data_IF_998640256339
#
_entry.id   IF_998640256339
#
_cell.length_a   1.000
_cell.length_b   1.000
_cell.length_c   1.000
_cell.angle_alpha   90.00
_cell.angle_beta   90.00
_cell.angle_gamma   90.00
#
_symmetry.space_group_name_H-M   'P 1'
#
loop_
_entity.id
_entity.type
_entity.pdbx_description
1 polymer ?
#
# COMPACT_ATOMS: atom_id res chain seq x y z
N UNK A 1 6.25 -3.05 -24.04
CA UNK A 1 5.12 -3.75 -25.20
C UNK A 1 3.99 -3.63 -24.45
N UNK A 2 2.87 -3.94 -24.91
CA UNK A 2 1.17 -4.30 -24.56
C UNK A 2 1.30 -5.57 -23.79
N UNK A 3 2.19 -6.41 -23.80
CA UNK A 3 2.34 -7.98 -23.29
C UNK A 3 2.92 -7.69 -21.81
N UNK A 4 3.92 -6.50 -21.32
CA UNK A 4 4.80 -6.02 -20.38
C UNK A 4 3.79 -5.28 -19.35
N UNK A 5 3.13 -4.60 -20.01
CA UNK A 5 1.81 -3.58 -19.53
C UNK A 5 0.52 -4.23 -19.08
N UNK A 6 0.07 -5.12 -19.51
CA UNK A 6 -0.70 -6.24 -19.03
C UNK A 6 -0.07 -7.38 -17.58
N UNK A 7 1.20 -7.75 -18.01
CA UNK A 7 1.78 -8.57 -17.03
C UNK A 7 1.47 -7.77 -15.86
N UNK A 8 1.87 -6.54 -15.40
CA UNK A 8 2.58 -5.43 -14.96
C UNK A 8 0.95 -4.96 -14.22
N UNK A 9 -0.12 -4.79 -14.92
CA UNK A 9 -1.12 -4.70 -14.53
C UNK A 9 -1.85 -5.77 -13.73
N UNK A 10 -1.86 -7.27 -13.60
CA UNK A 10 -1.95 -8.39 -12.97
C UNK A 10 -1.45 -8.68 -11.97
N UNK A 11 -0.37 -8.10 -12.22
CA UNK A 11 0.59 -7.90 -10.68
C UNK A 11 -0.02 -6.81 -9.92
N UNK A 12 -0.25 -5.40 -9.82
CA UNK A 12 -0.56 -4.78 -9.56
C UNK A 12 -2.24 -4.84 -9.35
N UNK A 13 -2.99 -6.15 -10.03
CA UNK A 13 -4.43 -5.85 -9.22
C UNK A 13 -5.19 -5.38 -10.13
N UNK A 14 -4.77 -4.37 -11.45
CA UNK A 14 -5.79 -3.39 -11.91
C UNK A 14 -6.00 -3.84 -13.09
N UNK A 15 -5.58 -5.38 -13.92
CA UNK A 15 -5.92 -5.99 -14.89
C UNK A 15 -7.62 -5.99 -15.23
N UNK A 16 -8.71 -6.39 -14.19
CA UNK A 16 -9.88 -6.73 -14.27
C UNK A 16 -10.52 -5.78 -14.46
N UNK A 17 -10.20 -4.50 -13.78
CA UNK A 17 -11.35 -3.26 -13.44
C UNK A 17 -11.10 -2.36 -14.66
N UNK A 18 -9.95 -2.39 -15.39
CA UNK A 18 -8.98 -1.41 -16.45
C UNK A 18 -9.91 -2.40 -18.22
N UNK A 19 -9.67 -3.70 -18.28
CA UNK A 19 -10.60 -4.74 -18.76
C UNK A 19 -12.23 -4.17 -18.99
N UNK A 20 -13.02 -3.91 -17.71
CA UNK A 20 -14.05 -3.33 -17.43
C UNK A 20 -14.86 -2.35 -17.89
N UNK A 21 -13.23 -1.00 -17.95
CA UNK A 21 -13.86 0.20 -18.88
C UNK A 21 -14.34 0.03 -20.06
N UNK A 22 -15.13 1.24 -20.47
CA UNK A 22 -15.83 0.95 -21.78
C UNK A 22 -14.80 0.68 -23.01
N UNK A 23 -13.28 1.30 -22.64
CA UNK A 23 -12.59 1.05 -23.85
C UNK A 23 -11.06 0.51 -23.41
N UNK A 24 -11.11 -0.41 -22.16
CA UNK A 24 -10.59 -0.94 -22.09
C UNK A 24 -9.02 0.07 -21.43
N UNK A 25 -7.92 -0.65 -21.80
CA UNK A 25 -6.52 0.11 -21.93
C UNK A 25 -6.69 1.53 -22.38
N UNK A 26 -7.41 1.73 -23.28
CA UNK A 26 -7.38 2.60 -23.76
C UNK A 26 -8.10 3.97 -23.65
N UNK A 27 -9.08 3.39 -22.27
CA UNK A 27 -10.06 4.53 -21.76
C UNK A 27 -9.33 5.53 -21.60
N UNK A 28 -9.90 6.65 -21.59
CA UNK A 28 -9.40 8.08 -20.87
C UNK A 28 -9.95 8.51 -19.75
N UNK A 29 -8.80 8.27 -18.75
CA UNK A 29 -9.38 8.85 -17.48
C UNK A 29 -8.63 10.04 -17.29
N UNK A 30 -9.22 10.99 -15.99
CA UNK A 30 -9.52 12.02 -15.37
C UNK A 30 -9.87 12.94 -15.83
N UNK A 31 -9.78 14.44 -16.29
CA UNK A 31 -10.81 15.62 -17.10
C UNK A 31 -11.63 15.10 -17.67
N UNK A 32 -12.70 14.90 -18.00
CA UNK A 32 -13.20 14.82 -19.03
C UNK A 32 -13.67 13.17 -19.60
N UNK A 33 -12.77 12.25 -19.04
CA UNK A 33 -13.12 10.60 -19.34
C UNK A 33 -13.18 10.14 -17.66
N UNK A 34 -13.44 8.91 -17.58
CA UNK A 34 -13.55 7.68 -16.58
C UNK A 34 -12.99 8.37 -14.82
N UNK A 35 -13.83 8.55 -13.90
CA UNK A 35 -13.48 8.46 -12.99
C UNK A 35 -13.34 7.37 -12.36
N UNK A 36 -11.75 7.27 -12.12
CA UNK A 36 -11.02 5.99 -11.18
C UNK A 36 -11.48 6.18 -9.32
N UNK A 37 -11.88 5.22 -8.46
CA UNK A 37 -11.60 5.33 -7.22
C UNK A 37 -10.26 5.53 -6.80
N UNK A 38 -9.93 6.14 -5.53
CA UNK A 38 -8.51 5.89 -5.00
C UNK A 38 -7.67 4.63 -5.29
N UNK A 39 -8.07 3.70 -4.78
CA UNK A 39 -7.53 1.70 -4.93
C UNK A 39 -7.37 2.08 -6.07
N UNK A 40 -8.06 1.99 -7.47
CA UNK A 40 -7.90 2.27 -8.65
C UNK A 40 -6.83 2.86 -9.30
N UNK A 41 -6.41 4.02 -9.12
CA UNK A 41 -5.60 5.35 -9.31
C UNK A 41 -3.79 4.82 -8.74
N UNK A 42 -4.10 3.84 -7.19
CA UNK A 42 -2.77 3.31 -6.61
C UNK A 42 -2.80 2.36 -6.69
N UNK A 43 -3.25 1.23 -7.54
CA UNK A 43 -2.93 0.14 -8.00
C UNK A 43 -2.15 0.25 -9.79
N UNK A 44 -3.13 1.38 -10.42
CA UNK A 44 -1.90 1.99 -11.46
C UNK A 44 -0.37 2.43 -11.23
N UNK A 45 -0.55 3.32 -9.94
CA UNK A 45 0.46 3.15 -9.98
C UNK A 45 1.28 2.70 -9.85
N UNK A 46 0.85 1.30 -8.71
CA UNK A 46 1.79 0.14 -8.51
C UNK A 46 2.27 -0.76 -10.47
N UNK A 47 1.27 -0.66 -10.88
CA UNK A 47 1.46 -1.32 -11.90
C UNK A 47 2.28 -0.50 -12.91
N UNK A 48 2.38 0.85 -12.89
CA UNK A 48 3.92 1.56 -13.58
C UNK A 48 5.10 1.54 -12.62
N UNK A 49 5.20 1.04 -11.40
CA UNK A 49 6.09 0.99 -10.69
C UNK A 49 6.96 -0.31 -10.98
N UNK A 50 5.99 -1.71 -11.11
CA UNK A 50 6.40 -3.22 -12.20
C UNK A 50 7.05 -2.52 -13.67
N UNK A 51 6.32 -1.89 -14.46
CA UNK A 51 6.03 -1.90 -15.27
C UNK A 51 7.99 -1.36 -15.98
N UNK A 52 8.71 -0.10 -14.99
CA UNK A 52 9.53 0.71 -14.98
C UNK A 52 10.66 -0.24 -14.52
N UNK A 53 10.54 -1.56 -13.06
CA UNK A 53 11.35 -2.23 -13.01
C UNK A 53 13.01 -1.71 -12.10
N UNK A 54 12.28 -0.84 -11.50
CA UNK A 54 13.28 0.40 -10.38
C UNK A 54 13.84 -0.87 -9.15
N UNK A 55 14.74 -0.78 -8.61
CA UNK A 55 14.98 -1.62 -7.79
C UNK A 55 14.96 -1.32 -6.39
N UNK A 56 14.65 0.53 -6.03
CA UNK A 56 14.19 0.58 -5.12
C UNK A 56 12.87 2.08 -5.46
N UNK A 57 11.71 1.47 -4.61
CA UNK A 57 10.45 1.92 -4.44
C UNK A 57 10.21 2.69 -3.01
N UNK A 58 10.01 4.20 -3.20
CA UNK A 58 9.54 5.06 -2.43
C UNK A 58 8.16 4.84 -2.10
N UNK A 59 7.37 4.71 -1.52
CA UNK A 59 5.84 4.98 -1.22
C UNK A 59 5.37 6.00 0.11
N UNK A 60 4.49 6.90 -0.16
CA UNK A 60 3.79 7.42 0.91
C UNK A 60 2.34 7.40 0.69
N UNK A 61 2.17 6.95 2.31
CA UNK A 61 1.10 6.30 2.36
C UNK A 61 -0.07 5.78 1.51
N UNK A 62 0.46 4.42 0.97
CA UNK A 62 -0.21 3.89 0.09
C UNK A 62 -1.41 3.14 -0.04
N UNK A 63 -2.15 3.04 1.46
CA UNK A 63 -3.12 2.84 1.21
C UNK A 63 -4.44 3.59 2.13
N UNK A 64 -3.71 5.41 2.56
CA UNK A 64 -4.68 5.98 3.16
C UNK A 64 -5.94 6.33 2.36
N UNK A 65 -7.07 6.55 3.21
CA UNK A 65 -8.16 6.71 2.29
C UNK A 65 -8.79 5.61 1.18
N UNK A 66 -8.61 4.96 1.68
CA UNK A 66 -8.99 3.49 1.21
C UNK A 66 -9.98 2.88 1.69
N UNK A 67 -11.01 2.31 1.15
CA UNK A 67 -11.81 1.39 1.86
C UNK A 67 -11.37 0.05 2.50
N UNK A 68 -11.98 -1.23 2.93
CA UNK A 68 -11.36 -2.54 2.82
C UNK A 68 -10.68 -2.95 1.52
N UNK A 69 -11.69 -3.18 0.98
CA UNK A 69 -11.71 -4.06 -0.52
C UNK A 69 -10.32 -3.78 -1.03
N UNK A 70 -10.85 -2.30 -0.92
CA UNK A 70 -9.38 -1.80 -1.80
C UNK A 70 -7.81 -1.83 -1.40
N UNK A 71 -7.62 -1.84 0.06
CA UNK A 71 -6.60 -1.70 0.87
C UNK A 71 -6.41 -2.61 0.91
N UNK A 72 -6.88 -3.95 0.57
CA UNK A 72 -6.44 -5.80 0.73
C UNK A 72 -6.02 -6.01 -0.69
N UNK A 73 -6.43 -5.34 -1.65
CA UNK A 73 -5.93 -5.86 -3.04
C UNK A 73 -4.71 -4.58 -3.17
N UNK A 74 -4.26 -3.20 -2.94
CA UNK A 74 -3.17 -3.01 -2.77
C UNK A 74 -2.58 -3.23 -1.72
N UNK A 75 -2.38 -3.87 -0.81
CA UNK A 75 -1.57 -4.67 0.14
C UNK A 75 -0.94 -5.95 -0.64
N UNK A 76 -1.81 -6.28 -1.55
CA UNK A 76 -1.36 -7.50 -1.98
C UNK A 76 -0.71 -7.53 -3.47
N UNK A 77 -1.11 -6.33 -4.03
CA UNK A 77 0.09 -5.77 -4.95
C UNK A 77 2.09 -5.09 -4.17
N UNK A 78 1.25 -5.10 -2.98
CA UNK A 78 2.68 -4.25 -2.23
C UNK A 78 3.71 -5.62 -2.08
N UNK A 79 2.73 -6.34 -1.10
CA UNK A 79 3.66 -7.63 -0.80
C UNK A 79 4.52 -8.49 -2.16
N UNK A 80 3.64 -8.68 -3.69
CA UNK A 80 4.12 -8.89 -4.64
C UNK A 80 5.15 -8.15 -5.25
N UNK A 81 5.12 -7.39 -4.83
CA UNK A 81 6.30 -5.63 -5.71
C UNK A 81 7.79 -6.00 -4.48
N UNK A 82 7.61 -6.07 -3.27
CA UNK A 82 8.35 -6.32 -2.19
C UNK A 82 9.03 -7.63 -2.73
N UNK A 83 8.78 -8.41 -2.93
CA UNK A 83 9.60 -9.76 -3.31
C UNK A 83 10.94 -9.46 -3.86
N UNK A 84 10.94 -8.93 -4.75
CA UNK A 84 12.01 -8.12 -5.53
C UNK A 84 12.76 -7.24 -5.68
N UNK A 85 12.13 -6.25 -4.63
CA UNK A 85 13.02 -4.79 -4.46
C UNK A 85 12.84 -4.13 -3.22
N UNK A 86 13.54 -3.14 -2.95
CA UNK A 86 13.65 -2.51 -2.00
C UNK A 86 12.54 -1.48 -1.83
N UNK A 87 11.60 -1.99 -0.59
CA UNK A 87 10.68 -0.89 -0.68
C UNK A 87 10.67 0.02 0.33
N UNK A 88 10.52 1.51 0.12
CA UNK A 88 10.67 2.24 1.48
C UNK A 88 9.24 2.54 1.42
N UNK A 89 8.94 2.54 2.54
CA UNK A 89 7.30 2.93 3.20
C UNK A 89 7.23 3.85 4.36
N UNK A 90 6.07 5.20 3.78
CA UNK A 90 5.57 5.94 4.94
C UNK A 90 4.56 5.22 5.09
N UNK A 91 4.19 5.05 6.31
CA UNK A 91 2.54 4.52 6.70
C UNK A 91 1.81 5.14 8.31
N UNK A 92 0.77 5.83 8.17
CA UNK A 92 0.20 6.21 9.12
C UNK A 92 -0.97 4.96 9.89
N UNK A 93 -0.90 3.59 8.98
CA UNK A 93 -1.57 2.12 9.50
C UNK A 93 -0.34 1.58 9.76
N UNK A 94 -0.16 1.23 11.29
CA UNK A 94 0.57 0.66 11.44
C UNK A 94 0.32 -0.65 11.35
N UNK A 95 -0.37 -1.38 10.77
CA UNK A 95 -1.38 -3.07 10.21
C UNK A 95 -0.45 -3.15 9.02
N UNK A 96 -0.29 -1.88 8.07
CA UNK A 96 0.41 -1.73 7.11
C UNK A 96 1.89 -2.67 6.87
N UNK A 97 2.87 -2.38 7.73
CA UNK A 97 3.81 -1.96 8.04
C UNK A 97 4.71 -3.49 8.93
N UNK A 98 3.15 -3.73 9.18
CA UNK A 98 3.43 -5.52 10.09
C UNK A 98 4.43 -6.15 9.47
N UNK A 99 4.19 -6.86 8.42
CA UNK A 99 5.27 -7.62 7.91
C UNK A 99 6.22 -7.16 7.38
N UNK A 100 6.75 -6.06 7.65
CA UNK A 100 8.49 -4.97 7.26
C UNK A 100 9.71 -5.97 7.38
N UNK A 101 10.27 -6.14 6.87
CA UNK A 101 11.64 -6.95 7.17
C UNK A 101 12.48 -6.02 8.33
N UNK A 102 12.26 -4.53 8.09
CA UNK A 102 12.74 -3.77 9.31
C UNK A 102 11.71 -2.27 9.29
N UNK A 103 11.45 -1.92 10.72
CA UNK A 103 10.43 -0.79 10.90
C UNK A 103 11.47 0.50 11.50
N UNK A 104 11.44 1.84 10.75
CA UNK A 104 11.98 2.67 11.23
C UNK A 104 10.88 3.48 12.24
N UNK A 105 11.25 3.74 13.77
CA UNK A 105 10.08 4.65 14.16
C UNK A 105 11.07 6.31 14.61
N UNK A 106 10.54 6.90 13.71
CA UNK A 106 11.30 8.43 13.88
C UNK A 106 10.38 9.30 14.90
N UNK A 107 10.91 10.32 15.80
CA UNK A 107 10.54 11.04 16.45
C UNK A 107 11.64 12.37 16.57
N UNK A 108 10.81 13.78 16.33
CA UNK A 108 11.95 14.64 16.02
C UNK A 108 12.81 14.84 14.94
N UNK A 109 12.66 14.10 14.05
CA UNK A 109 13.86 13.71 12.69
C UNK A 109 14.54 13.05 13.20
N UNK A 110 14.29 12.10 14.20
CA UNK A 110 15.75 10.70 14.79
C UNK A 110 14.96 9.95 15.04
N UNK A 111 15.79 8.95 14.56
CA UNK A 111 15.46 7.66 14.64
C UNK A 111 15.13 6.91 15.89
N UNK A 112 14.17 6.97 16.81
CA UNK A 112 14.05 6.36 18.25
C UNK A 112 14.30 4.57 18.47
N UNK A 113 13.89 3.76 17.17
CA UNK A 113 13.22 2.81 17.32
C UNK A 113 13.60 1.75 16.36
N UNK A 114 13.95 0.72 16.57
CA UNK A 114 14.50 0.29 14.70
C UNK A 114 14.32 -1.45 15.20
N UNK A 115 13.33 -1.94 13.94
CA UNK A 115 13.18 -3.60 14.58
C UNK A 115 12.30 -4.30 13.86
N UNK A 116 11.85 -5.41 13.37
CA UNK A 116 10.79 -6.07 13.43
C UNK A 116 9.53 -5.57 14.40
N UNK A 117 8.35 -5.65 13.57
CA UNK A 117 7.01 -5.46 14.22
C UNK A 117 7.19 -6.58 15.46
N UNK A 118 7.46 -7.79 15.28
CA UNK A 118 7.53 -8.73 17.20
C UNK A 118 8.91 -7.98 17.68
N UNK A 119 10.13 -7.45 17.33
CA UNK A 119 10.56 -6.86 18.56
C UNK A 119 10.47 -5.48 18.88
N UNK A 120 9.67 -4.66 18.35
CA UNK A 120 9.21 -3.55 18.97
C UNK A 120 8.19 -3.43 19.73
N UNK A 121 7.14 -4.57 19.60
CA UNK A 121 6.56 -4.48 20.67
C UNK A 121 6.92 -5.33 21.44
N UNK A 122 7.98 -6.31 21.30
CA UNK A 122 8.27 -6.81 22.82
C UNK A 122 9.05 -5.33 23.60
N UNK A 123 10.08 -4.20 23.06
CA UNK A 123 10.62 -3.10 23.33
C UNK A 123 9.58 -2.59 24.29
N UNK A 124 8.15 -2.42 24.46
CA UNK A 124 6.73 -2.22 25.04
C UNK A 124 7.54 -0.23 24.58
N UNK A 125 7.84 0.06 23.44
CA UNK A 125 8.50 1.47 23.39
C UNK A 125 7.62 2.37 22.49
N UNK A 126 7.72 3.17 22.49
CA UNK A 126 6.93 4.32 21.35
C UNK A 126 5.93 3.52 20.49
N UNK A 127 6.82 2.57 19.68
CA UNK A 127 5.45 1.58 18.82
C UNK A 127 4.75 0.58 19.07
N UNK A 128 5.27 0.40 20.16
CA UNK A 128 4.15 -0.84 21.28
C UNK A 128 2.78 0.03 21.79
N UNK A 129 3.13 1.24 22.18
CA UNK A 129 2.23 2.33 22.02
C UNK A 129 1.27 2.74 21.67
N UNK A 130 1.76 3.34 20.24
CA UNK A 130 1.13 3.14 19.02
C UNK A 130 0.34 2.18 18.40
N UNK A 131 0.83 1.05 18.45
CA UNK A 131 0.33 0.20 18.16
C UNK A 131 -1.07 -0.40 18.64
N UNK A 132 -0.88 -0.34 20.01
CA UNK A 132 -1.88 -0.38 20.88
C UNK A 132 -3.35 0.60 20.65
N UNK A 133 -3.07 1.68 20.81
CA UNK A 133 -3.64 2.59 20.30
C UNK A 133 -4.54 2.67 18.92
N UNK A 134 -4.24 2.03 17.86
CA UNK A 134 -4.61 1.94 16.22
C UNK A 134 -5.36 0.82 16.76
N UNK A 135 -4.94 -0.14 17.61
CA UNK A 135 -5.68 -1.57 17.55
C UNK A 135 -7.16 -1.30 18.24
N UNK A 136 -6.83 -0.69 19.15
CA UNK A 136 -8.16 -0.39 20.31
C UNK A 136 -9.08 1.22 19.09
N UNK A 137 -8.86 1.92 18.57
CA UNK A 137 -9.39 2.27 17.90
C UNK A 137 -10.25 1.53 16.62
N UNK A 138 -9.69 0.51 16.08
CA UNK A 138 -10.40 -0.23 15.25
C UNK A 138 -11.39 -0.84 16.22
N UNK A 139 -11.47 -2.08 17.23
CA UNK A 139 -12.60 -2.57 17.61
C UNK A 139 -13.88 -1.42 18.36
N UNK A 140 -13.57 -0.28 18.45
CA UNK A 140 -14.87 0.51 18.13
C UNK A 140 -15.62 0.96 17.09
N UNK A 141 -15.14 1.22 15.78
CA UNK A 141 -15.87 0.92 14.74
C UNK A 141 -16.87 -0.13 14.58
N UNK A 142 -16.72 -1.32 15.24
CA UNK A 142 -17.30 -2.20 14.82
C UNK A 142 -18.38 -2.89 16.25
N UNK A 143 -18.14 -1.64 17.08
CA UNK A 143 -19.83 -1.78 17.94
C UNK A 143 -20.40 -1.60 18.16
N UNK A 144 -20.72 -0.33 17.12
CA UNK A 144 -21.54 0.60 16.84
C UNK A 144 -22.44 0.34 15.16
N UNK A 145 -22.64 -0.86 15.28
CA UNK A 145 -23.33 -1.60 13.64
C UNK A 145 -24.29 -2.43 14.62
#
# INVERSE_FOLDING_TARGET
TEEQMIKACKKARCHDFISALPEGYDTVVGEGGATLSGGERQRISLARAFLKDVPILLLDEPTASLDADNEAMVQKALDEISKERTVIMIAHRLKTVRSADQILVLQDGKIVEKGTHNQLIGQKGLYARLWGLQSQAGDYTFKQS
#
